data_IF_837353398578
#
_entry.id   IF_837353398578
#
_cell.length_a   1.000
_cell.length_b   1.000
_cell.length_c   1.000
_cell.angle_alpha   90.00
_cell.angle_beta   90.00
_cell.angle_gamma   90.00
#
_symmetry.space_group_name_H-M   'P 1'
#
loop_
_entity.id
_entity.type
_entity.pdbx_description
1 polymer ?
#
# COMPACT_ATOMS: atom_id res chain seq x y z
N UNK A 1 62.95 -24.22 42.93
CA UNK A 1 63.29 -22.96 41.52
C UNK A 1 61.94 -23.54 40.80
N UNK A 2 60.90 -23.28 40.65
CA UNK A 2 59.68 -23.34 39.83
C UNK A 2 58.82 -21.92 39.65
N UNK A 3 59.04 -21.30 38.10
CA UNK A 3 58.22 -19.95 38.09
C UNK A 3 57.14 -20.75 37.17
N UNK A 4 55.93 -20.07 38.00
CA UNK A 4 54.40 -19.97 37.43
C UNK A 4 54.29 -18.79 36.20
N UNK A 5 54.47 -19.13 35.20
CA UNK A 5 53.74 -17.78 34.55
C UNK A 5 52.78 -18.10 33.53
N UNK A 6 51.39 -17.13 34.58
CA UNK A 6 50.31 -16.63 33.95
C UNK A 6 50.19 -16.28 32.56
N UNK A 7 49.52 -16.96 31.68
CA UNK A 7 49.45 -16.40 29.90
C UNK A 7 47.72 -15.99 29.95
N UNK A 8 47.56 -15.15 30.32
CA UNK A 8 46.89 -13.86 30.21
C UNK A 8 45.98 -13.91 28.65
N UNK A 9 45.13 -14.52 28.36
CA UNK A 9 45.04 -14.21 26.51
C UNK A 9 43.68 -13.29 26.68
N UNK A 10 43.76 -12.30 26.47
CA UNK A 10 43.38 -10.95 25.87
C UNK A 10 42.13 -11.34 24.69
N UNK A 11 40.94 -11.81 24.54
CA UNK A 11 40.01 -11.86 24.25
C UNK A 11 39.41 -10.33 23.19
N UNK A 12 40.11 -10.08 22.21
CA UNK A 12 39.81 -9.15 21.67
C UNK A 12 38.28 -9.37 20.90
N UNK A 13 37.31 -8.49 21.24
CA UNK A 13 35.75 -8.19 21.19
C UNK A 13 36.01 -8.06 19.43
N UNK A 14 36.11 -8.68 18.56
CA UNK A 14 35.90 -7.91 17.59
C UNK A 14 34.39 -7.15 16.63
N UNK A 15 33.46 -6.28 17.25
CA UNK A 15 32.43 -5.84 17.10
C UNK A 15 32.25 -5.88 15.34
N UNK A 16 31.18 -6.86 14.73
CA UNK A 16 31.44 -6.86 13.41
C UNK A 16 30.37 -5.27 12.87
N UNK A 17 30.62 -4.71 12.17
CA UNK A 17 29.47 -3.68 12.01
C UNK A 17 28.26 -4.01 11.14
N UNK A 18 27.51 -3.75 11.98
CA UNK A 18 26.03 -3.73 11.55
C UNK A 18 25.82 -3.64 10.16
N UNK A 19 25.49 -4.46 8.83
CA UNK A 19 25.62 -4.24 7.73
C UNK A 19 24.89 -3.28 7.01
N UNK A 20 24.92 -1.50 7.32
CA UNK A 20 23.59 -0.85 6.89
C UNK A 20 22.98 -1.50 5.36
N UNK A 21 21.69 -1.42 5.26
CA UNK A 21 21.30 -2.29 4.17
C UNK A 21 21.91 -0.82 3.07
N UNK A 22 22.42 -1.57 2.24
CA UNK A 22 23.21 -1.19 1.08
C UNK A 22 21.91 -0.24 0.27
N UNK A 23 20.76 -0.94 0.04
CA UNK A 23 19.39 -0.09 -0.24
C UNK A 23 18.71 0.85 0.09
N UNK A 24 18.91 1.61 1.67
CA UNK A 24 18.58 2.65 2.66
C UNK A 24 18.63 3.91 2.08
N UNK A 25 19.62 4.29 1.11
CA UNK A 25 19.47 5.22 0.62
C UNK A 25 18.82 5.87 -0.51
N UNK A 26 18.10 4.45 -1.04
CA UNK A 26 17.44 4.17 -1.67
C UNK A 26 16.04 5.03 -1.99
N UNK A 27 15.65 5.13 -0.68
CA UNK A 27 14.01 5.41 -0.54
C UNK A 27 14.42 6.40 0.89
N UNK A 28 13.75 7.18 0.37
CA UNK A 28 14.08 8.37 1.98
C UNK A 28 11.65 8.32 2.29
N UNK A 29 11.80 8.39 3.56
CA UNK A 29 10.27 8.92 3.98
C UNK A 29 10.35 9.81 5.09
N UNK A 30 9.50 10.65 5.00
CA UNK A 30 9.00 11.89 5.97
C UNK A 30 7.55 11.93 6.18
N UNK A 31 7.27 12.56 7.46
CA UNK A 31 5.47 13.10 7.93
C UNK A 31 5.99 14.71 7.21
N UNK A 32 4.69 14.75 6.76
CA UNK A 32 4.58 16.31 6.20
C UNK A 32 3.40 17.14 7.60
N UNK A 33 3.28 17.39 8.61
CA UNK A 33 2.07 17.62 8.79
C UNK A 33 1.08 18.12 8.01
N UNK A 34 0.12 18.23 8.20
CA UNK A 34 -1.65 18.78 7.58
C UNK A 34 -2.15 19.82 8.60
N UNK A 35 -3.17 19.42 8.54
CA UNK A 35 -4.54 20.75 9.45
C UNK A 35 -5.44 19.41 10.18
N UNK A 36 -6.21 20.05 10.98
CA UNK A 36 -7.25 19.33 11.76
C UNK A 36 -8.71 19.15 10.68
N UNK A 37 -9.09 18.17 10.03
CA UNK A 37 -10.02 17.73 9.90
C UNK A 37 -11.56 18.54 10.67
N UNK A 38 -13.31 18.51 10.40
CA UNK A 38 -13.94 19.04 11.56
C UNK A 38 -14.26 18.34 12.29
N UNK A 39 -14.07 16.83 11.92
CA UNK A 39 -14.74 15.91 13.27
C UNK A 39 -13.06 15.31 13.93
N UNK A 40 -12.24 16.21 14.00
CA UNK A 40 -11.30 16.48 14.59
C UNK A 40 -9.74 15.85 14.54
N UNK A 41 -10.27 14.41 13.36
CA UNK A 41 -8.78 13.87 12.42
C UNK A 41 -7.83 14.75 11.91
N UNK A 42 -7.07 14.17 12.34
CA UNK A 42 -5.64 14.88 12.32
C UNK A 42 -5.24 14.60 10.53
N UNK A 43 -4.85 15.55 9.50
CA UNK A 43 -4.59 14.91 8.46
C UNK A 43 -2.57 15.35 8.40
N UNK A 44 -2.15 14.17 7.75
CA UNK A 44 -0.90 14.60 7.72
C UNK A 44 -0.42 13.71 6.53
N UNK A 45 0.50 13.68 5.66
CA UNK A 45 1.04 13.10 4.84
C UNK A 45 2.32 12.64 5.24
N UNK A 46 2.52 11.23 4.31
CA UNK A 46 3.66 10.70 4.59
C UNK A 46 4.38 10.37 3.02
N UNK A 47 5.12 11.31 3.15
CA UNK A 47 6.49 11.38 1.82
C UNK A 47 7.17 10.39 1.45
N UNK A 48 7.13 9.58 0.56
CA UNK A 48 8.11 8.27 0.25
C UNK A 48 8.49 8.92 -1.21
N UNK A 49 10.48 9.11 -0.98
CA UNK A 49 10.73 9.62 -2.25
C UNK A 49 11.98 8.37 -2.77
N UNK A 50 12.06 7.87 -3.81
CA UNK A 50 12.91 6.99 -4.54
C UNK A 50 13.66 7.79 -5.39
N UNK A 51 15.19 6.94 -5.49
CA UNK A 51 15.91 7.49 -6.08
C UNK A 51 15.66 7.53 -7.73
N UNK A 52 16.22 8.06 -8.58
CA UNK A 52 16.07 7.60 -10.31
C UNK A 52 15.71 6.31 -10.78
N UNK A 53 14.99 5.56 -11.32
CA UNK A 53 14.54 4.53 -12.07
C UNK A 53 13.75 3.24 -10.43
N UNK A 54 14.28 3.17 -9.01
CA UNK A 54 13.09 2.70 -8.66
C UNK A 54 11.84 3.02 -8.29
N UNK A 55 11.38 2.41 -7.74
CA UNK A 55 9.69 1.87 -7.95
C UNK A 55 9.40 1.51 -6.48
N UNK A 56 8.18 1.63 -6.04
CA UNK A 56 7.86 1.12 -5.09
C UNK A 56 6.31 0.66 -5.04
N UNK A 57 5.51 -0.03 -4.63
CA UNK A 57 4.64 -0.71 -4.30
C UNK A 57 2.90 -0.18 -4.05
N UNK A 58 2.26 -0.40 -4.54
CA UNK A 58 0.66 -0.06 -3.94
C UNK A 58 0.39 -1.21 -3.19
N UNK A 59 -1.14 -0.94 -2.26
CA UNK A 59 -1.45 -1.87 -1.39
C UNK A 59 -2.00 -3.32 -2.25
N UNK A 60 -1.90 -2.83 -3.29
CA UNK A 60 -2.44 -4.61 -3.83
C UNK A 60 -2.11 -4.90 -5.14
N UNK A 61 -0.53 -5.38 -5.18
CA UNK A 61 0.98 -4.74 -5.80
C UNK A 61 1.14 -5.77 -7.17
N UNK A 62 0.39 -6.20 -7.42
CA UNK A 62 0.31 -7.33 -8.37
C UNK A 62 1.07 -8.18 -8.29
N UNK A 63 1.37 -9.34 -9.30
CA UNK A 63 1.55 -10.70 -9.24
C UNK A 63 3.39 -10.58 -8.49
N UNK A 64 4.12 -9.49 -8.81
CA UNK A 64 5.33 -9.81 -8.44
C UNK A 64 5.95 -8.63 -7.58
N UNK A 65 5.01 -7.94 -6.61
CA UNK A 65 4.91 -6.65 -5.54
C UNK A 65 4.88 -7.53 -4.12
N UNK A 66 5.71 -6.25 -3.42
CA UNK A 66 5.77 -6.65 -1.89
C UNK A 66 4.72 -5.66 -1.53
N UNK A 67 3.76 -6.13 -0.86
CA UNK A 67 3.00 -4.72 -0.12
C UNK A 67 3.06 -4.09 0.93
N UNK A 68 2.92 -2.73 1.15
CA UNK A 68 3.75 -2.20 2.42
C UNK A 68 3.20 -2.66 4.07
N UNK A 69 3.36 -2.53 4.88
CA UNK A 69 3.04 -2.72 6.26
C UNK A 69 3.40 -1.81 6.38
N UNK A 70 2.81 -1.14 7.60
CA UNK A 70 2.35 -0.07 8.59
C UNK A 70 2.33 -0.53 10.14
N UNK A 71 3.29 -0.02 10.83
CA UNK A 71 2.86 -0.36 12.18
C UNK A 71 3.39 0.83 13.10
N UNK A 72 2.26 1.11 13.74
CA UNK A 72 2.15 2.54 14.43
C UNK A 72 2.38 2.02 16.05
N UNK A 73 2.52 0.85 16.35
CA UNK A 73 3.08 0.60 17.90
C UNK A 73 3.01 1.18 18.85
N UNK A 74 4.48 1.99 18.56
CA UNK A 74 4.77 2.79 19.24
C UNK A 74 4.09 4.74 19.45
N UNK A 75 3.51 4.78 18.89
CA UNK A 75 2.75 6.02 19.02
C UNK A 75 1.82 6.33 20.09
N UNK A 76 1.75 7.26 20.43
CA UNK A 76 1.29 8.07 22.15
C UNK A 76 -0.37 8.49 21.49
N UNK A 77 -1.58 8.70 22.16
CA UNK A 77 -2.82 8.85 22.07
C UNK A 77 -3.42 8.44 20.55
N UNK A 78 -2.30 7.67 20.09
CA UNK A 78 -3.13 7.49 18.58
C UNK A 78 -4.61 6.15 18.78
N UNK A 79 -5.48 6.58 18.49
CA UNK A 79 -6.44 5.36 17.59
C UNK A 79 -6.42 4.60 17.05
N UNK A 80 -6.57 5.44 15.46
CA UNK A 80 -6.17 4.23 14.25
C UNK A 80 -5.50 5.39 13.30
N UNK A 81 -4.71 5.14 12.52
CA UNK A 81 -4.43 5.82 11.26
C UNK A 81 -4.99 5.08 9.78
N UNK A 82 -5.92 6.07 9.24
CA UNK A 82 -6.09 5.93 7.80
C UNK A 82 -5.14 5.84 6.66
N UNK A 83 -4.80 5.53 5.94
CA UNK A 83 -3.97 5.69 4.44
C UNK A 83 -5.22 6.25 3.25
N UNK A 84 -5.01 6.70 2.96
CA UNK A 84 -5.37 7.21 1.54
C UNK A 84 -4.56 6.96 0.43
N UNK A 85 -4.56 6.84 -0.82
CA UNK A 85 -4.00 5.93 -1.53
C UNK A 85 -4.24 6.47 -2.96
N UNK A 86 -3.32 7.29 -3.69
CA UNK A 86 -3.27 7.77 -4.40
C UNK A 86 -3.15 6.92 -6.17
N UNK A 87 -4.02 7.58 -6.38
CA UNK A 87 -3.84 6.19 -8.08
C UNK A 87 -2.51 6.13 -8.81
N UNK A 88 -2.39 4.76 -8.17
CA UNK A 88 -0.79 3.57 -8.81
C UNK A 88 -0.90 4.10 -10.06
N UNK A 89 0.24 3.53 -10.82
CA UNK A 89 0.75 3.16 -11.95
C UNK A 89 0.83 1.67 -12.06
N UNK A 90 0.75 1.08 -13.44
CA UNK A 90 1.07 0.06 -13.88
C UNK A 90 2.29 -0.57 -14.56
N UNK A 91 3.01 -1.46 -13.84
CA UNK A 91 4.25 -1.38 -14.51
C UNK A 91 4.29 -3.23 -15.15
N UNK A 92 5.14 -3.60 -16.07
CA UNK A 92 5.58 -4.55 -17.11
C UNK A 92 7.23 -4.74 -16.19
N UNK A 93 7.42 -5.85 -15.67
CA UNK A 93 8.55 -6.38 -15.38
C UNK A 93 8.71 -7.69 -15.49
N UNK A 94 9.78 -7.74 -16.74
CA UNK A 94 10.38 -9.13 -16.66
C UNK A 94 8.84 -10.14 -17.37
N UNK A 95 8.27 -9.71 -17.60
CA UNK A 95 6.48 -10.11 -18.09
C UNK A 95 5.54 -10.34 -17.29
N UNK A 96 6.01 -9.81 -15.89
CA UNK A 96 4.92 -9.71 -14.50
C UNK A 96 4.76 -8.50 -14.24
N UNK A 97 2.95 -8.26 -14.21
CA UNK A 97 2.62 -6.84 -13.68
C UNK A 97 3.02 -6.28 -12.12
N UNK A 98 3.20 -5.03 -12.13
CA UNK A 98 2.91 -4.99 -10.81
C UNK A 98 2.59 -3.42 -10.76
N UNK A 99 2.14 -2.95 -9.44
CA UNK A 99 1.20 -1.75 -9.44
C UNK A 99 1.77 -1.18 -8.37
N UNK A 100 2.34 0.52 -8.08
CA UNK A 100 3.03 0.78 -7.46
C UNK A 100 3.31 2.43 -7.85
N UNK A 101 4.33 3.03 -7.43
CA UNK A 101 4.89 4.66 -7.71
C UNK A 101 5.95 4.43 -7.86
N UNK A 102 6.58 5.21 -9.24
CA UNK A 102 7.81 5.71 -9.46
C UNK A 102 8.32 7.09 -8.60
N UNK A 103 9.40 7.40 -8.23
CA UNK A 103 10.09 8.70 -8.35
C UNK A 103 9.67 8.90 -6.62
N UNK A 104 8.21 9.45 -6.30
CA UNK A 104 7.55 10.40 -5.47
C UNK A 104 6.26 9.63 -5.20
N UNK A 105 6.05 9.84 -3.99
CA UNK A 105 4.67 9.56 -3.59
C UNK A 105 3.89 10.25 -2.31
N UNK A 106 3.56 10.62 -2.27
CA UNK A 106 2.89 11.26 -0.98
C UNK A 106 1.48 10.71 -0.38
N UNK A 107 1.25 9.58 0.82
CA UNK A 107 0.34 8.88 1.23
C UNK A 107 -0.40 9.71 2.09
N UNK A 108 -1.88 10.58 1.94
CA UNK A 108 -2.14 11.01 2.83
C UNK A 108 -2.62 9.99 4.44
N UNK A 109 -2.61 10.66 5.50
CA UNK A 109 -2.42 9.69 6.46
C UNK A 109 -4.14 10.51 7.29
N UNK A 110 -5.23 10.11 7.44
CA UNK A 110 -6.26 10.14 8.66
C UNK A 110 -5.55 9.89 9.78
N UNK A 111 -5.20 10.08 11.06
CA UNK A 111 -4.68 10.38 12.68
C UNK A 111 -5.87 10.70 13.36
N UNK A 112 -6.71 9.65 13.66
CA UNK A 112 -7.49 10.00 15.24
C UNK A 112 -6.58 9.70 16.19
N UNK A 113 -6.64 10.93 17.61
CA UNK A 113 -6.78 10.94 18.20
C UNK A 113 -7.55 9.84 19.31
N UNK A 114 -6.49 8.95 20.14
CA UNK A 114 -7.69 8.15 21.27
C UNK A 114 -7.84 9.60 22.03
N UNK A 115 -7.61 10.54 22.57
CA UNK A 115 -8.66 11.81 23.55
C UNK A 115 -8.19 12.78 22.73
N UNK A 116 -9.59 13.18 22.28
CA UNK A 116 -9.87 14.39 21.29
C UNK A 116 -9.46 15.77 21.62
N UNK A 117 -8.51 16.50 21.08
CA UNK A 117 -8.15 17.61 21.27
C UNK A 117 -7.02 17.67 21.98
N UNK A 118 -6.50 16.33 21.94
CA UNK A 118 -5.33 16.53 22.43
C UNK A 118 -3.97 16.00 21.53
N UNK A 119 -2.72 16.32 21.67
CA UNK A 119 -1.59 16.06 20.61
C UNK A 119 -1.74 14.54 20.70
N UNK A 120 -1.25 13.90 19.38
CA UNK A 120 -1.00 13.09 19.18
C UNK A 120 0.79 12.77 18.74
N UNK A 121 1.25 11.79 19.22
CA UNK A 121 2.62 11.57 19.25
C UNK A 121 2.56 10.47 18.19
N UNK A 122 2.91 10.53 16.86
CA UNK A 122 3.31 9.66 16.28
C UNK A 122 4.58 9.15 15.97
N UNK A 123 4.54 8.04 15.58
CA UNK A 123 6.19 7.12 15.14
C UNK A 123 5.44 5.86 14.72
N UNK A 124 6.43 5.02 13.47
CA UNK A 124 5.93 4.46 13.37
C UNK A 124 7.56 3.32 12.63
N UNK A 125 7.09 1.95 12.22
CA UNK A 125 7.79 1.34 11.59
C UNK A 125 7.38 1.19 10.13
N UNK A 126 7.88 0.82 9.01
CA UNK A 126 7.27 0.73 7.66
C UNK A 126 8.41 0.02 6.73
N UNK A 127 7.50 -1.01 6.52
CA UNK A 127 7.96 -2.42 5.97
C UNK A 127 7.43 -1.97 4.32
N UNK A 128 8.31 -1.71 3.45
CA UNK A 128 7.71 -1.62 1.99
C UNK A 128 8.85 -2.57 1.32
N UNK A 129 8.28 -2.96 -0.26
CA UNK A 129 9.18 -2.82 -1.13
C UNK A 129 9.75 -2.19 -1.95
N UNK A 130 11.05 -2.01 -2.59
CA UNK A 130 11.70 -0.90 -3.44
C UNK A 130 11.81 -1.94 -4.62
N UNK A 131 12.04 -1.54 -5.72
CA UNK A 131 12.57 -2.73 -6.97
C UNK A 131 12.84 -1.29 -8.12
N UNK A 132 14.31 -1.71 -8.55
CA UNK A 132 14.80 -1.31 -10.00
C UNK A 132 14.71 -2.45 -10.67
N UNK A 133 16.18 -3.37 -10.55
CA UNK A 133 16.34 -4.45 -11.43
C UNK A 133 15.80 -5.85 -10.45
N UNK A 134 16.18 -5.27 -9.17
CA UNK A 134 15.93 -6.57 -8.43
C UNK A 134 14.96 -5.69 -7.49
N UNK A 135 13.90 -6.65 -6.64
CA UNK A 135 13.34 -6.08 -5.97
C UNK A 135 13.56 -7.00 -4.42
N UNK A 136 13.25 -5.91 -3.43
CA UNK A 136 13.99 -6.18 -2.02
C UNK A 136 12.81 -5.76 -0.85
N UNK A 137 12.80 -6.23 0.53
CA UNK A 137 12.12 -5.59 1.34
C UNK A 137 12.99 -4.30 2.08
N UNK A 138 12.90 -3.35 2.54
CA UNK A 138 12.96 -2.02 3.46
C UNK A 138 12.66 -1.69 4.20
N UNK A 139 12.86 -1.62 5.53
CA UNK A 139 12.33 -1.70 6.91
C UNK A 139 12.52 -0.11 7.10
N UNK A 140 11.88 1.07 7.10
CA UNK A 140 12.12 2.31 7.43
C UNK A 140 11.29 2.93 8.41
N UNK A 141 12.01 3.67 9.85
CA UNK A 141 11.76 4.00 10.59
C UNK A 141 11.50 5.51 10.57
N UNK A 142 10.16 6.08 10.84
CA UNK A 142 9.14 7.50 11.11
C UNK A 142 9.51 7.95 12.69
N UNK A 143 10.50 9.25 12.32
CA UNK A 143 10.94 10.14 13.57
C UNK A 143 9.77 10.28 14.37
N UNK A 144 9.72 10.44 15.50
CA UNK A 144 8.37 10.49 16.20
C UNK A 144 8.16 11.97 16.23
N UNK A 145 7.14 12.14 16.09
CA UNK A 145 6.46 13.47 15.75
C UNK A 145 4.98 14.07 16.48
N UNK A 146 5.40 15.35 16.86
CA UNK A 146 4.21 15.41 17.47
C UNK A 146 2.69 16.42 16.67
N UNK A 147 1.54 15.74 16.09
CA UNK A 147 0.97 16.45 15.55
C UNK A 147 -0.32 16.82 16.77
N UNK A 148 -1.05 18.08 16.23
CA UNK A 148 -1.76 18.62 17.12
C UNK A 148 -2.75 19.45 16.23
N UNK A 149 -3.76 20.12 16.98
CA UNK A 149 -4.87 21.08 16.01
C UNK A 149 -3.96 22.15 16.11
N UNK A 150 -3.72 22.96 14.94
CA UNK A 150 -3.24 24.46 14.68
C UNK A 150 -3.98 25.07 13.89
N UNK A 151 -4.73 26.34 14.62
CA UNK A 151 -6.18 27.18 14.87
C UNK A 151 -5.63 28.06 13.08
N UNK A 152 -3.93 28.06 12.76
CA UNK A 152 -3.52 28.61 11.88
C UNK A 152 -2.96 27.64 10.40
N UNK A 153 -3.26 26.29 10.75
CA UNK A 153 -2.72 25.30 9.98
C UNK A 153 -4.13 25.54 8.52
N UNK A 154 -3.18 25.78 7.23
CA UNK A 154 -3.85 25.55 6.35
C UNK A 154 -4.01 24.16 5.55
N UNK A 155 -4.83 23.90 4.34
CA UNK A 155 -4.47 22.50 3.59
C UNK A 155 -3.11 22.43 3.25
N UNK A 156 -2.07 21.68 3.14
CA UNK A 156 -1.07 21.58 2.33
C UNK A 156 -1.23 21.11 0.85
N UNK A 157 -0.90 21.62 -0.02
CA UNK A 157 -1.17 21.37 -1.10
C UNK A 157 -0.97 20.46 -2.13
N UNK A 158 0.31 19.77 -1.71
CA UNK A 158 0.81 18.39 -1.48
C UNK A 158 0.01 17.15 -1.20
N UNK A 159 -0.85 17.69 -0.14
CA UNK A 159 -1.47 16.68 0.85
C UNK A 159 -2.82 16.80 0.12
N UNK A 160 -3.46 17.91 -0.42
CA UNK A 160 -4.56 18.06 -1.18
C UNK A 160 -4.68 17.72 -2.47
N UNK A 161 -3.42 17.51 -3.17
CA UNK A 161 -3.07 17.06 -4.60
C UNK A 161 -3.32 15.32 -4.23
N UNK A 162 -2.67 14.69 -3.96
CA UNK A 162 -2.83 13.37 -3.22
C UNK A 162 -3.65 12.64 -2.83
N UNK A 163 -4.69 13.91 -2.39
CA UNK A 163 -6.12 13.49 -1.60
C UNK A 163 -7.01 13.18 -3.30
N UNK A 164 -7.06 14.15 -3.84
CA UNK A 164 -7.41 14.28 -5.19
C UNK A 164 -6.88 13.50 -6.30
N UNK A 165 -5.97 12.98 -6.05
CA UNK A 165 -5.55 12.11 -7.01
C UNK A 165 -6.04 10.42 -6.51
N UNK A 166 -6.86 10.21 -5.63
CA UNK A 166 -7.09 8.69 -4.83
C UNK A 166 -8.36 8.48 -6.72
N UNK A 167 -8.49 7.14 -6.82
CA UNK A 167 -9.47 6.54 -7.15
C UNK A 167 -10.71 6.72 -7.18
N UNK A 168 -11.72 6.97 -8.03
CA UNK A 168 -13.14 7.34 -7.71
C UNK A 168 -14.03 6.64 -7.80
N UNK A 169 -14.56 6.87 -6.86
CA UNK A 169 -16.05 5.97 -6.27
C UNK A 169 -16.81 5.29 -7.45
N UNK A 170 -17.26 3.91 -7.50
CA UNK A 170 -17.46 3.87 -8.48
C UNK A 170 -19.07 4.52 -8.97
N UNK A 171 -20.08 4.77 -8.11
CA UNK A 171 -20.92 5.40 -8.32
C UNK A 171 -20.70 7.27 -9.24
N UNK A 172 -19.95 7.16 -8.77
CA UNK A 172 -19.23 9.00 -9.44
C UNK A 172 -18.75 8.80 -10.38
N UNK A 173 -18.16 7.37 -10.77
CA UNK A 173 -17.37 7.34 -11.76
C UNK A 173 -18.62 6.89 -13.05
N UNK A 174 -19.86 6.68 -12.24
CA UNK A 174 -20.70 6.08 -13.77
C UNK A 174 -20.89 4.48 -13.43
N UNK A 175 -20.66 4.08 -12.37
CA UNK A 175 -20.71 2.50 -12.66
C UNK A 175 -22.26 2.51 -11.83
N UNK A 176 -23.34 1.76 -13.11
CA UNK A 176 -24.39 1.61 -13.25
C UNK A 176 -24.62 0.10 -12.20
N UNK A 177 -24.32 -1.07 -12.52
CA UNK A 177 -24.12 -2.30 -11.99
C UNK A 177 -22.79 -3.06 -11.77
N UNK A 178 -22.15 -3.62 -11.14
CA UNK A 178 -21.56 -5.21 -10.93
C UNK A 178 -21.88 -6.18 -10.27
N UNK A 179 -21.11 -7.53 -11.24
CA UNK A 179 -21.58 -8.58 -10.69
C UNK A 179 -20.16 -9.55 -10.35
N UNK A 180 -20.41 -10.54 -9.56
CA UNK A 180 -19.34 -11.28 -9.79
C UNK A 180 -19.68 -12.91 -9.91
N UNK A 181 -19.33 -13.92 -10.75
CA UNK A 181 -19.75 -15.49 -10.74
C UNK A 181 -18.17 -15.88 -10.05
N UNK A 182 -18.11 -16.82 -9.26
CA UNK A 182 -16.95 -17.38 -8.86
C UNK A 182 -17.38 -19.08 -8.75
N UNK A 183 -16.48 -19.49 -9.58
CA UNK A 183 -16.29 -21.38 -9.80
C UNK A 183 -15.22 -21.99 -9.34
N UNK A 184 -14.83 -23.13 -9.31
CA UNK A 184 -14.01 -24.25 -8.73
C UNK A 184 -12.52 -24.07 -9.87
N UNK A 185 -11.27 -23.94 -9.52
CA UNK A 185 -10.29 -24.22 -10.24
C UNK A 185 -9.80 -25.32 -9.63
N UNK A 186 -8.12 -25.53 -10.45
CA UNK A 186 -7.46 -27.21 -9.99
C UNK A 186 -6.81 -26.31 -8.46
N UNK A 187 -6.66 -25.20 -8.72
CA UNK A 187 -5.59 -24.83 -7.36
C UNK A 187 -6.42 -23.98 -6.64
N UNK A 188 -7.82 -23.37 -7.01
CA UNK A 188 -8.50 -22.23 -5.88
C UNK A 188 -9.34 -22.03 -6.72
N UNK A 189 -9.76 -20.49 -6.68
CA UNK A 189 -10.80 -20.13 -7.61
C UNK A 189 -10.77 -19.32 -8.51
N UNK A 190 -11.61 -19.00 -9.65
CA UNK A 190 -11.82 -18.32 -10.40
C UNK A 190 -13.15 -17.48 -10.64
N UNK A 191 -12.41 -16.00 -10.35
CA UNK A 191 -13.55 -15.19 -10.00
C UNK A 191 -13.70 -13.89 -10.90
N UNK A 192 -14.93 -14.11 -11.98
CA UNK A 192 -15.00 -13.08 -13.23
C UNK A 192 -16.53 -11.90 -12.44
N UNK A 193 -15.39 -10.63 -12.62
CA UNK A 193 -16.17 -9.53 -12.58
C UNK A 193 -16.67 -9.02 -13.09
N UNK A 194 -18.08 -8.11 -13.24
CA UNK A 194 -18.38 -7.75 -14.61
C UNK A 194 -18.79 -6.19 -14.15
N UNK A 195 -18.67 -4.95 -14.87
CA UNK A 195 -18.82 -3.93 -14.46
C UNK A 195 -19.22 -2.84 -15.75
N UNK A 196 -20.81 -2.49 -15.53
CA UNK A 196 -21.32 -1.47 -16.59
C UNK A 196 -21.24 -0.24 -15.95
N UNK A 197 -19.74 0.37 -15.90
CA UNK A 197 -19.45 1.68 -16.21
C UNK A 197 -18.71 2.13 -18.22
N UNK A 198 -18.59 3.56 -18.00
CA UNK A 198 -18.24 4.00 -19.02
C UNK A 198 -16.52 3.65 -18.95
N UNK A 199 -15.93 3.28 -20.17
CA UNK A 199 -14.31 3.76 -20.41
C UNK A 199 -13.52 4.09 -19.36
N UNK A 200 -12.84 4.01 -18.56
CA UNK A 200 -11.67 4.60 -18.43
C UNK A 200 -10.70 5.63 -18.76
N UNK A 201 -9.99 4.68 -20.33
CA UNK A 201 -8.81 5.23 -20.84
C UNK A 201 -9.15 4.50 -22.22
N UNK A 202 -7.98 4.27 -23.23
CA UNK A 202 -8.02 3.24 -24.20
C UNK A 202 -7.23 2.00 -23.77
N UNK A 203 -7.12 1.54 -22.04
CA UNK A 203 -6.47 0.75 -21.51
C UNK A 203 -6.59 0.98 -20.37
N UNK A 204 -6.88 -0.37 -19.88
CA UNK A 204 -7.64 -0.71 -18.25
C UNK A 204 -7.15 -1.81 -17.87
N UNK A 205 -6.92 -1.69 -16.91
CA UNK A 205 -6.58 -2.92 -16.08
C UNK A 205 -7.46 -3.09 -14.91
N UNK A 206 -7.46 -3.91 -13.88
CA UNK A 206 -8.17 -4.34 -12.26
C UNK A 206 -7.20 -4.50 -11.28
N UNK A 207 -6.67 -4.14 -10.17
CA UNK A 207 -6.57 -4.82 -9.35
C UNK A 207 -7.82 -5.67 -8.27
N UNK A 208 -7.57 -6.59 -7.59
CA UNK A 208 -8.51 -7.03 -6.41
C UNK A 208 -8.15 -7.21 -5.17
N UNK A 209 -8.15 -6.74 -3.99
CA UNK A 209 -8.18 -6.81 -2.93
C UNK A 209 -9.38 -7.27 -1.99
N UNK A 210 -8.77 -8.59 -1.21
CA UNK A 210 -9.40 -9.54 -0.67
C UNK A 210 -9.80 -8.87 0.80
N UNK A 211 -10.37 -9.25 1.80
CA UNK A 211 -10.35 -9.05 3.05
C UNK A 211 -9.16 -9.92 4.37
N UNK A 212 -9.18 -11.66 3.23
CA UNK A 212 -7.92 -12.27 3.75
C UNK A 212 -6.95 -12.39 3.33
N UNK A 213 -5.69 -11.93 3.80
CA UNK A 213 -4.49 -11.07 3.15
C UNK A 213 -3.78 -12.95 2.81
N UNK A 214 -4.25 -13.74 3.10
CA UNK A 214 -3.61 -14.95 2.58
C UNK A 214 -4.18 -15.49 1.84
N UNK A 215 -5.18 -15.07 0.45
CA UNK A 215 -5.51 -15.01 -0.82
C UNK A 215 -4.77 -14.19 -1.46
N UNK A 216 -3.58 -15.17 -2.60
CA UNK A 216 -3.03 -14.53 -3.60
C UNK A 216 -3.98 -14.26 -4.58
N UNK A 217 -3.91 -13.04 -5.55
CA UNK A 217 -4.96 -12.65 -6.69
C UNK A 217 -3.77 -12.44 -8.07
N UNK A 218 -4.24 -12.79 -9.14
CA UNK A 218 -3.38 -13.32 -10.02
C UNK A 218 -3.53 -11.52 -10.95
N UNK A 219 -3.02 -11.34 -11.99
CA UNK A 219 -3.60 -10.51 -12.73
C UNK A 219 -4.85 -10.86 -13.43
N UNK A 220 -5.52 -10.00 -13.42
CA UNK A 220 -6.82 -10.44 -14.11
C UNK A 220 -6.70 -10.46 -15.98
N UNK A 221 -7.67 -11.65 -16.71
CA UNK A 221 -7.82 -11.18 -18.03
C UNK A 221 -8.84 -10.00 -18.29
N UNK A 222 -8.62 -9.07 -19.10
CA UNK A 222 -9.58 -7.69 -19.46
C UNK A 222 -10.43 -8.17 -20.56
N UNK A 223 -11.62 -7.66 -20.43
CA UNK A 223 -12.42 -7.58 -21.63
C UNK A 223 -13.48 -6.67 -21.66
N UNK A 224 -14.05 -6.05 -22.76
CA UNK A 224 -14.40 -4.91 -22.93
C UNK A 224 -15.21 -5.37 -24.00
N UNK A 225 -16.63 -4.60 -23.90
CA UNK A 225 -17.78 -4.65 -25.06
C UNK A 225 -18.32 -3.37 -24.75
N UNK A 226 -18.55 -2.50 -25.34
CA UNK A 226 -18.66 -1.13 -25.24
C UNK A 226 -18.70 -0.98 -23.57
N UNK A 227 -19.85 -0.66 -22.66
CA UNK A 227 -19.88 -0.49 -21.73
C UNK A 227 -19.83 -1.22 -20.40
N UNK A 228 -19.78 -2.18 -20.65
CA UNK A 228 -19.13 -3.31 -19.74
C UNK A 228 -17.76 -3.62 -19.56
N UNK A 229 -17.14 -4.03 -18.80
CA UNK A 229 -15.61 -4.42 -18.80
C UNK A 229 -15.98 -5.17 -17.52
N UNK A 230 -14.99 -6.77 -18.41
CA UNK A 230 -14.74 -7.84 -17.50
C UNK A 230 -14.13 -8.38 -16.95
N UNK A 231 -13.46 -8.35 -15.79
CA UNK A 231 -12.06 -9.07 -15.42
C UNK A 231 -11.75 -10.73 -14.45
N UNK A 232 -11.40 -11.39 -15.31
CA UNK A 232 -11.35 -12.64 -14.46
C UNK A 232 -9.94 -12.42 -13.89
N UNK A 233 -10.07 -13.18 -12.70
CA UNK A 233 -8.87 -13.47 -11.91
C UNK A 233 -9.11 -15.03 -11.41
N UNK A 234 -7.75 -15.05 -11.06
CA UNK A 234 -7.42 -16.80 -10.16
C UNK A 234 -7.11 -16.17 -8.91
N UNK A 235 -7.34 -16.57 -8.11
CA UNK A 235 -7.44 -16.81 -6.70
C UNK A 235 -6.81 -17.85 -6.16
N UNK A 236 -5.81 -18.37 -5.20
CA UNK A 236 -5.46 -18.96 -4.22
C UNK A 236 -4.90 -18.77 -2.99
N UNK A 237 -5.23 -19.44 -2.02
CA UNK A 237 -4.73 -19.50 -0.47
C UNK A 237 -3.03 -19.52 -0.28
N UNK A 238 -2.22 -19.00 0.11
CA UNK A 238 -0.63 -18.48 -0.33
C UNK A 238 -0.37 -20.35 0.50
N UNK A 239 -1.08 -21.25 1.19
CA UNK A 239 -0.97 -22.39 2.01
C UNK A 239 -1.08 -23.23 1.06
N UNK A 240 -2.03 -23.08 0.40
CA UNK A 240 -2.71 -24.46 -0.75
C UNK A 240 -3.94 -24.97 -0.19
N UNK A 241 -4.20 -24.07 1.29
CA UNK A 241 -5.29 -24.87 1.65
C UNK A 241 -7.16 -24.36 0.73
N UNK A 242 -8.17 -24.99 1.30
CA UNK A 242 -9.35 -24.40 1.01
C UNK A 242 -9.25 -23.81 1.73
N UNK A 243 -10.24 -22.99 1.33
CA UNK A 243 -11.04 -21.13 1.58
C UNK A 243 -11.82 -21.11 1.20
N UNK A 244 -12.29 -20.35 1.79
CA UNK A 244 -14.01 -19.43 1.79
C UNK A 244 -13.40 -17.72 1.14
N UNK A 245 -14.57 -17.30 -0.06
CA UNK A 245 -14.10 -15.90 -0.67
C UNK A 245 -15.01 -14.71 0.43
N UNK A 246 -14.60 -14.28 1.37
CA UNK A 246 -15.91 -13.17 1.69
C UNK A 246 -16.23 -12.44 0.53
N UNK A 247 -17.64 -12.24 -0.26
CA UNK A 247 -17.93 -11.32 -1.49
C UNK A 247 -18.04 -9.78 -1.28
N UNK A 248 -18.26 -9.60 0.10
CA UNK A 248 -18.56 -7.96 0.86
C UNK A 248 -17.39 -7.46 0.97
N UNK A 249 -15.99 -8.09 1.15
CA UNK A 249 -14.71 -7.91 1.36
C UNK A 249 -13.58 -7.60 0.38
N UNK A 250 -14.51 -7.63 -0.92
CA UNK A 250 -13.88 -7.91 -2.05
C UNK A 250 -14.06 -6.20 -2.55
N UNK A 251 -13.19 -5.79 -2.94
CA UNK A 251 -12.76 -4.23 -3.42
C UNK A 251 -11.82 -4.39 -4.76
N UNK A 252 -12.60 -3.96 -5.76
CA UNK A 252 -11.76 -3.91 -7.44
C UNK A 252 -11.19 -2.66 -7.47
N UNK A 253 -10.51 -1.79 -7.83
CA UNK A 253 -9.74 -1.02 -8.40
C UNK A 253 -9.78 -1.16 -9.95
N UNK A 254 -10.57 -0.13 -10.79
CA UNK A 254 -10.03 -0.32 -12.26
C UNK A 254 -8.93 0.75 -12.45
N UNK A 255 -8.04 0.45 -13.13
CA UNK A 255 -7.21 1.15 -13.60
C UNK A 255 -6.72 1.76 -14.90
N UNK A 256 -7.22 2.99 -15.22
CA UNK A 256 -7.34 3.26 -16.39
C UNK A 256 -6.20 4.01 -16.77
N UNK A 257 -6.44 4.68 -17.89
CA UNK A 257 -5.19 5.88 -18.43
C UNK A 257 -5.66 7.14 -17.95
N UNK A 258 -7.09 7.34 -17.92
CA UNK A 258 -7.60 9.18 -17.46
C UNK A 258 -7.73 9.07 -16.09
N UNK A 259 -8.15 7.82 -15.14
CA UNK A 259 -8.24 8.03 -13.89
C UNK A 259 -9.01 6.23 -13.67
N UNK A 260 -8.50 6.37 -12.09
CA UNK A 260 -8.72 4.93 -11.57
C UNK A 260 -10.01 4.67 -10.77
N UNK A 261 -10.69 3.74 -10.61
CA UNK A 261 -11.96 3.30 -10.00
C UNK A 261 -12.35 2.53 -9.29
N UNK A 262 -12.97 2.80 -8.11
CA UNK A 262 -12.55 2.38 -6.55
C UNK A 262 -14.31 1.68 -6.31
N UNK A 263 -14.41 0.17 -6.41
CA UNK A 263 -15.30 -0.27 -6.40
C UNK A 263 -15.60 -1.47 -4.98
N UNK A 264 -16.87 -1.48 -4.18
CA UNK A 264 -16.66 -2.82 -3.41
C UNK A 264 -17.57 -3.29 -3.09
N UNK A 265 -17.04 -4.22 -2.61
CA UNK A 265 -18.41 -5.42 -2.62
C UNK A 265 -18.39 -6.54 -4.11
N UNK A 266 -18.47 -7.40 -3.73
CA UNK A 266 -19.14 -8.50 -5.35
C UNK A 266 -20.82 -8.89 -4.84
N UNK A 267 -22.03 -8.04 -5.87
CA UNK A 267 -23.00 -8.30 -5.95
C UNK A 267 -23.44 -9.78 -6.35
N UNK A 268 -24.20 -10.51 -6.57
CA UNK A 268 -24.79 -11.64 -7.20
C UNK A 268 -26.01 -11.59 -7.46
#
# INVERSE_FOLDING_TARGET
MIKLTALLCALVLAALPLRANPYADMVTMRLIPGWQMPDGTLMAGLEIRLAPGWKTYWRAPGDAGIPPVFDWAGSRNLASVGIRWPRPEVFDQNGMRSIGYQGHVILPLSITPARAGQPVQLTGRIDIGICQDVCIPVELDLDRTTLAARADARPVPAIVAALADQPVPGDKAGLTRHDCAIAPSEDGLILTARFALPPTGRSETAALETADPMIWVSEPRMERAGGTLVATFELMNVTGQPFALDRSGLRFTILGESHAVDIRGCGG
#
